data_IF_615254782629
#
_entry.id   IF_615254782629
#
_cell.length_a   1.000
_cell.length_b   1.000
_cell.length_c   1.000
_cell.angle_alpha   90.00
_cell.angle_beta   90.00
_cell.angle_gamma   90.00
#
_symmetry.space_group_name_H-M   'P 1'
#
loop_
_entity.id
_entity.type
_entity.pdbx_description
1 polymer ?
#
# COMPACT_ATOMS: atom_id res chain seq x y z
N UNK A 1 -2.78 -10.92 -23.26
CA UNK A 1 -3.68 -11.06 -22.78
C UNK A 1 -3.72 -10.73 -21.09
N UNK A 2 -4.44 -9.69 -20.51
CA UNK A 2 -4.67 -9.48 -19.09
C UNK A 2 -5.55 -10.65 -18.08
N UNK A 3 -4.70 -11.17 -17.46
CA UNK A 3 -5.63 -12.21 -16.81
C UNK A 3 -6.20 -11.30 -15.92
N UNK A 4 -5.94 -10.73 -14.58
CA UNK A 4 -6.50 -9.72 -14.10
C UNK A 4 -6.69 -8.87 -13.60
N UNK A 5 -7.73 -7.75 -14.03
CA UNK A 5 -7.34 -6.31 -14.38
C UNK A 5 -7.55 -5.95 -13.06
N UNK A 6 -8.05 -6.32 -11.99
CA UNK A 6 -7.99 -5.66 -10.26
C UNK A 6 -6.37 -5.67 -10.16
N UNK A 7 -5.78 -7.29 -10.23
CA UNK A 7 -4.10 -7.13 -9.83
C UNK A 7 -3.10 -6.04 -11.08
N UNK A 8 -3.67 -5.80 -12.40
CA UNK A 8 -3.26 -4.76 -12.76
C UNK A 8 -3.22 -3.27 -12.36
N UNK A 9 -4.35 -2.63 -12.26
CA UNK A 9 -5.18 -1.55 -11.85
C UNK A 9 -4.51 -1.51 -10.19
N UNK A 10 -4.45 -2.09 -8.98
CA UNK A 10 -4.07 -1.93 -7.86
C UNK A 10 -2.18 -1.86 -7.98
N UNK A 11 -1.62 -2.63 -8.67
CA UNK A 11 0.00 -2.39 -9.41
C UNK A 11 0.28 -1.74 -9.73
N UNK A 12 0.03 -0.96 -10.86
CA UNK A 12 -0.36 0.62 -11.56
C UNK A 12 -0.65 1.32 -10.21
N UNK A 13 -1.45 1.77 -9.03
CA UNK A 13 -2.00 2.93 -8.46
C UNK A 13 -0.73 2.20 -6.68
N UNK A 14 -0.04 1.13 -6.96
CA UNK A 14 1.35 1.34 -5.85
C UNK A 14 2.16 1.92 -6.19
N UNK A 15 2.87 1.59 -8.00
CA UNK A 15 3.69 2.43 -8.43
C UNK A 15 3.40 4.08 -8.14
N UNK A 16 1.98 4.86 -8.73
CA UNK A 16 2.20 5.86 -8.76
C UNK A 16 1.96 6.63 -7.47
N UNK A 17 1.77 5.63 -6.12
CA UNK A 17 1.37 5.86 -4.76
C UNK A 17 3.04 6.07 -4.48
N UNK A 18 4.11 4.95 -4.82
CA UNK A 18 4.80 5.23 -4.40
C UNK A 18 6.06 6.83 -4.69
N UNK A 19 5.50 7.04 -6.62
CA UNK A 19 6.09 7.97 -7.05
C UNK A 19 5.18 9.20 -6.08
N UNK A 20 4.17 9.59 -6.12
CA UNK A 20 3.53 10.95 -5.17
C UNK A 20 4.17 10.86 -3.90
N UNK A 21 4.36 9.86 -2.81
CA UNK A 21 4.93 9.47 -1.55
C UNK A 21 6.28 9.76 -1.84
N UNK A 22 6.94 9.81 -2.82
CA UNK A 22 8.71 10.30 -2.69
C UNK A 22 8.59 12.10 -3.14
N UNK A 23 7.60 12.56 -4.02
CA UNK A 23 7.77 13.53 -3.80
C UNK A 23 6.86 14.46 -2.67
N UNK A 24 6.12 13.98 -2.44
CA UNK A 24 5.71 14.44 -0.65
C UNK A 24 6.74 14.80 -0.03
N UNK A 25 7.33 13.43 0.34
CA UNK A 25 8.92 13.63 0.92
C UNK A 25 9.66 14.78 0.88
N UNK A 26 10.24 15.02 -0.57
CA UNK A 26 10.91 15.62 -1.57
C UNK A 26 9.97 17.76 -0.98
N UNK A 27 8.83 17.87 -1.22
CA UNK A 27 8.47 19.04 -1.03
C UNK A 27 7.72 19.39 0.45
N UNK A 28 7.61 18.46 0.97
CA UNK A 28 7.07 19.25 1.88
C UNK A 28 7.51 18.50 3.73
N UNK A 29 7.58 17.27 3.67
CA UNK A 29 7.88 16.53 4.76
C UNK A 29 9.24 16.72 4.96
N UNK A 30 10.55 16.57 4.40
CA UNK A 30 12.23 16.48 4.45
C UNK A 30 12.35 17.96 4.97
N UNK A 31 11.38 19.07 4.28
CA UNK A 31 12.16 20.31 4.68
C UNK A 31 11.25 20.88 6.16
N UNK A 32 10.23 20.02 6.54
CA UNK A 32 9.27 20.24 7.83
C UNK A 32 10.50 19.91 9.02
N UNK A 33 11.21 18.44 8.56
CA UNK A 33 11.90 17.71 9.62
C UNK A 33 13.24 18.02 9.76
N UNK A 34 13.98 19.25 8.36
CA UNK A 34 15.04 19.64 8.40
C UNK A 34 15.31 20.99 9.90
N UNK A 35 13.87 21.80 9.09
CA UNK A 35 13.70 23.23 10.14
C UNK A 35 13.26 22.62 11.55
N UNK A 36 12.84 21.56 11.91
CA UNK A 36 12.38 20.94 13.27
C UNK A 36 13.21 20.83 14.58
N UNK A 37 13.02 21.15 15.29
CA UNK A 37 13.69 21.04 16.92
C UNK A 37 13.55 19.65 17.50
N UNK A 38 13.55 18.60 16.34
CA UNK A 38 14.25 17.31 16.74
C UNK A 38 15.53 16.66 16.33
N UNK A 39 15.72 16.06 17.35
CA UNK A 39 16.83 15.30 17.95
C UNK A 39 17.67 14.33 16.18
N UNK A 40 18.66 15.17 16.23
CA UNK A 40 19.48 14.04 14.42
C UNK A 40 19.36 13.09 13.70
N UNK A 41 19.55 12.19 15.25
CA UNK A 41 19.34 10.62 14.44
C UNK A 41 18.04 9.95 14.54
N UNK A 42 16.90 11.08 15.35
CA UNK A 42 15.68 10.65 15.16
C UNK A 42 14.74 11.26 13.51
N UNK A 43 15.44 12.27 13.01
CA UNK A 43 15.31 12.71 11.57
C UNK A 43 15.55 11.47 10.65
N UNK A 44 17.05 10.95 11.00
CA UNK A 44 17.55 9.72 10.30
C UNK A 44 16.67 8.77 10.17
N UNK A 45 15.84 8.61 11.06
CA UNK A 45 14.97 7.29 11.28
C UNK A 45 13.90 7.92 10.75
N UNK A 46 13.30 9.18 10.76
CA UNK A 46 12.12 9.75 9.88
C UNK A 46 12.15 9.04 8.58
N UNK A 47 13.37 9.64 8.06
CA UNK A 47 13.61 9.98 6.65
C UNK A 47 13.65 8.01 6.30
N UNK A 48 14.20 7.30 6.49
CA UNK A 48 14.68 5.79 6.20
C UNK A 48 13.25 5.35 6.05
N UNK A 49 12.18 5.62 7.47
CA UNK A 49 11.12 5.08 7.53
C UNK A 49 10.04 5.61 6.23
N UNK A 50 10.28 6.97 5.77
CA UNK A 50 9.36 7.37 4.78
C UNK A 50 9.72 6.53 3.40
N UNK A 51 11.28 6.02 2.98
CA UNK A 51 11.89 5.37 1.75
C UNK A 51 11.47 3.80 2.00
N UNK A 52 11.19 3.22 3.12
CA UNK A 52 10.89 2.15 3.06
C UNK A 52 9.48 1.86 2.89
N UNK A 53 8.76 2.98 3.11
CA UNK A 53 6.95 2.44 2.29
C UNK A 53 6.94 2.60 1.03
N UNK A 54 7.87 3.74 0.19
CA UNK A 54 8.21 3.75 -0.78
C UNK A 54 8.56 2.51 -1.48
N UNK A 55 9.42 2.09 -1.22
CA UNK A 55 10.09 0.87 -1.59
C UNK A 55 9.17 -0.73 -1.81
N UNK A 56 8.34 -0.48 -0.82
CA UNK A 56 7.37 -1.71 -0.12
C UNK A 56 6.47 -1.57 -1.56
N UNK A 57 5.66 -0.15 -1.95
CA UNK A 57 4.80 0.44 -2.81
C UNK A 57 5.23 -0.45 -4.19
N UNK A 58 6.70 0.19 -4.25
CA UNK A 58 7.10 -0.44 -5.69
C UNK A 58 7.11 -2.09 -5.56
N UNK A 59 7.51 -2.66 -4.41
CA UNK A 59 7.19 -4.41 -4.68
C UNK A 59 5.90 -4.63 -5.05
N UNK A 60 5.07 -4.19 -4.17
CA UNK A 60 3.84 -4.76 -4.10
C UNK A 60 3.60 -4.68 -5.63
N UNK A 61 3.54 -3.37 -6.39
CA UNK A 61 3.43 -3.09 -7.47
C UNK A 61 3.65 -3.90 -8.51
N UNK A 62 5.03 -3.93 -8.60
CA UNK A 62 5.51 -4.89 -9.75
C UNK A 62 4.96 -6.04 -9.85
N UNK A 63 5.01 -7.05 -8.32
CA UNK A 63 4.27 -8.43 -8.11
C UNK A 63 3.14 -8.47 -8.50
N UNK A 64 2.27 -7.51 -8.53
CA UNK A 64 0.56 -7.26 -8.71
C UNK A 64 0.97 -7.52 -9.95
N UNK A 65 1.42 -6.73 -11.11
CA UNK A 65 1.53 -6.68 -12.83
C UNK A 65 2.25 -7.89 -13.06
N UNK A 66 3.04 -8.10 -12.00
CA UNK A 66 3.44 -10.27 -12.68
C UNK A 66 2.19 -11.00 -12.57
N UNK A 67 1.75 -10.75 -11.54
CA UNK A 67 0.36 -11.39 -11.12
C UNK A 67 -0.94 -11.43 -12.11
N UNK A 68 -0.84 -10.16 -12.77
CA UNK A 68 -2.22 -9.53 -13.53
C UNK A 68 -2.00 -10.71 -15.09
N UNK A 69 -0.28 -10.61 -15.47
CA UNK A 69 0.02 -10.93 -16.70
C UNK A 69 0.13 -12.59 -16.93
N UNK A 70 0.61 -13.15 -16.02
CA UNK A 70 1.21 -14.68 -15.43
C UNK A 70 0.12 -15.68 -15.29
N UNK A 71 -0.12 -16.47 -16.32
CA UNK A 71 -1.49 -17.82 -16.00
C UNK A 71 -1.03 -18.69 -15.47
N UNK A 72 0.58 -19.01 -15.41
CA UNK A 72 0.19 -19.74 -14.47
C UNK A 72 1.38 -19.70 -13.15
N UNK A 73 0.48 -18.43 -12.11
CA UNK A 73 0.85 -18.33 -10.98
C UNK A 73 0.25 -19.11 -9.77
N UNK A 74 0.94 -20.38 -9.46
CA UNK A 74 0.53 -21.00 -8.34
C UNK A 74 -0.16 -20.65 -7.12
N UNK A 75 0.74 -19.60 -6.78
CA UNK A 75 0.80 -18.90 -5.47
C UNK A 75 0.13 -17.62 -4.97
N UNK A 76 -0.93 -17.29 -6.34
CA UNK A 76 -0.84 -16.00 -6.56
C UNK A 76 -2.14 -15.50 -5.14
N UNK A 77 -2.59 -16.24 -4.77
CA UNK A 77 -3.59 -15.99 -3.80
C UNK A 77 -3.18 -15.75 -2.43
N UNK A 78 -1.68 -16.62 -1.82
CA UNK A 78 -1.55 -16.39 -0.91
C UNK A 78 -0.55 -15.08 -1.28
N UNK A 79 -0.02 -14.93 -2.16
CA UNK A 79 1.03 -13.49 -2.04
C UNK A 79 -0.18 -12.25 -2.03
N UNK A 80 -1.39 -12.19 -2.80
CA UNK A 80 -2.37 -11.18 -2.55
C UNK A 80 -2.72 -11.06 -0.92
N UNK A 81 -2.64 -12.11 -0.42
CA UNK A 81 -3.36 -11.96 0.86
C UNK A 81 -2.21 -11.62 1.85
N UNK A 82 -1.00 -11.71 1.58
CA UNK A 82 0.31 -10.98 2.26
C UNK A 82 0.29 -9.54 1.97
N UNK A 83 0.26 -9.45 0.69
CA UNK A 83 0.37 -7.69 0.74
C UNK A 83 -0.99 -7.10 1.18
N UNK A 84 -2.51 -7.70 1.26
CA UNK A 84 -3.42 -7.23 1.86
C UNK A 84 -2.91 -7.12 3.66
N UNK A 85 -2.49 -7.78 4.21
CA UNK A 85 -1.57 -8.12 5.33
C UNK A 85 -1.07 -6.92 5.85
N UNK A 86 0.18 -6.39 4.68
CA UNK A 86 1.22 -5.73 5.27
C UNK A 86 0.20 -4.15 5.09
N UNK A 87 -0.64 -3.92 4.08
CA UNK A 87 -1.33 -2.75 4.22
C UNK A 87 -2.23 -2.67 5.15
N UNK A 88 -2.93 -3.31 5.90
CA UNK A 88 -3.64 -3.72 7.19
C UNK A 88 -3.08 -3.30 8.14
N UNK A 89 -1.72 -4.28 8.44
CA UNK A 89 -0.90 -3.93 9.79
C UNK A 89 0.00 -2.37 9.32
N UNK A 90 0.14 -1.79 7.81
CA UNK A 90 0.73 -0.53 8.00
C UNK A 90 -0.19 0.57 8.48
N UNK A 91 -1.75 0.59 8.28
CA UNK A 91 -2.80 1.44 8.50
C UNK A 91 -2.96 1.48 10.07
N UNK A 92 -2.71 0.34 10.63
CA UNK A 92 -3.19 -0.05 12.04
C UNK A 92 -1.61 1.18 12.65
N UNK A 93 -0.73 0.64 12.06
CA UNK A 93 0.80 1.47 12.46
C UNK A 93 0.51 3.27 12.48
N UNK A 94 0.15 2.80 11.87
CA UNK A 94 0.01 4.99 10.60
C UNK A 94 -1.39 5.32 12.39
N UNK A 95 -2.53 4.80 12.57
CA UNK A 95 -3.65 5.14 13.35
C UNK A 95 -2.88 5.04 14.70
N UNK A 96 -2.20 4.22 15.06
CA UNK A 96 -1.89 4.18 16.59
C UNK A 96 -1.29 5.25 16.94
N UNK A 97 -0.10 5.23 15.93
CA UNK A 97 0.76 6.42 15.84
C UNK A 97 0.35 7.54 16.18
N UNK A 98 -0.38 7.83 15.40
CA UNK A 98 -1.35 9.55 15.29
C UNK A 98 -2.14 9.57 16.55
N UNK A 99 -2.94 8.42 17.33
CA UNK A 99 -3.48 8.78 18.37
C UNK A 99 -2.53 8.92 19.39
N UNK A 100 -1.33 8.10 19.52
CA UNK A 100 -0.20 8.79 20.48
C UNK A 100 0.55 9.98 21.21
N UNK A 101 0.90 10.63 19.44
CA UNK A 101 0.99 11.70 19.32
C UNK A 101 0.74 13.01 19.11
N UNK A 102 -0.97 12.77 18.44
CA UNK A 102 -2.03 13.72 18.32
C UNK A 102 -2.31 14.63 20.03
N UNK A 103 -3.00 13.36 21.34
CA UNK A 103 -3.71 13.79 21.99
C UNK A 103 -4.75 14.46 21.64
N UNK A 104 -5.18 14.90 20.49
CA UNK A 104 -6.18 15.87 19.87
C UNK A 104 -6.86 14.94 18.63
N UNK A 105 -8.18 14.87 18.69
CA UNK A 105 -9.22 14.42 17.88
C UNK A 105 -9.79 15.25 16.41
N UNK A 106 -9.13 16.22 16.83
CA UNK A 106 -9.66 17.47 15.27
C UNK A 106 -8.78 17.13 14.48
N UNK A 107 -7.86 16.23 14.53
CA UNK A 107 -6.81 16.64 13.34
C UNK A 107 -6.98 15.84 12.66
N UNK A 108 -7.78 14.83 12.93
CA UNK A 108 -8.33 13.07 12.35
C UNK A 108 -7.85 13.13 10.89
N UNK A 109 -8.48 14.63 10.31
CA UNK A 109 -8.89 14.67 8.92
C UNK A 109 -7.87 14.49 7.92
N UNK A 110 -6.25 14.76 8.54
CA UNK A 110 -5.11 14.75 7.88
C UNK A 110 -4.73 13.04 7.60
N UNK A 111 -5.57 11.90 7.99
CA UNK A 111 -5.67 10.66 8.09
C UNK A 111 -6.58 10.14 6.91
N UNK A 112 -7.22 10.81 6.37
CA UNK A 112 -8.10 10.58 5.61
C UNK A 112 -8.02 10.04 4.17
N UNK A 113 -7.40 10.62 3.83
CA UNK A 113 -7.23 10.51 1.87
C UNK A 113 -5.73 8.97 2.23
N UNK A 114 -5.26 9.13 2.92
CA UNK A 114 -4.26 7.36 3.22
C UNK A 114 -4.95 6.87 3.41
N UNK A 115 -6.22 6.60 4.68
CA UNK A 115 -7.12 5.73 4.76
C UNK A 115 -7.79 5.41 3.61
N UNK A 116 -8.58 6.30 2.79
CA UNK A 116 -9.24 6.07 1.21
C UNK A 116 -8.23 5.09 0.85
N UNK A 117 -7.32 5.73 0.24
CA UNK A 117 -6.34 5.05 -1.01
C UNK A 117 -5.88 3.50 -0.25
N UNK A 118 -5.78 2.79 1.39
CA UNK A 118 -5.20 2.04 1.68
C UNK A 118 -6.29 1.41 1.91
N UNK A 119 -7.63 1.17 1.93
CA UNK A 119 -8.90 0.63 1.83
C UNK A 119 -9.66 0.44 0.83
N UNK A 120 -9.01 1.00 -0.55
CA UNK A 120 -9.70 1.12 -1.51
C UNK A 120 -8.70 -0.25 -2.15
N UNK A 121 -7.19 -0.11 -2.52
CA UNK A 121 -6.32 -0.99 -2.80
C UNK A 121 -7.03 -2.28 -1.76
N UNK A 122 -7.16 -2.87 -0.71
CA UNK A 122 -7.51 -3.86 -0.20
C UNK A 122 -9.00 -4.51 -0.75
N UNK A 123 -9.40 -3.27 -0.98
CA UNK A 123 -11.10 -4.47 -1.90
C UNK A 123 -10.83 -4.62 -2.95
N UNK A 124 -9.85 -3.88 -3.89
CA UNK A 124 -10.04 -4.13 -5.36
C UNK A 124 -9.03 -5.75 -5.24
N UNK A 125 -8.67 -5.78 -3.88
CA UNK A 125 -7.53 -6.73 -4.17
C UNK A 125 -8.49 -8.11 -3.69
N UNK A 126 -9.37 -7.42 -2.88
CA UNK A 126 -10.38 -8.73 -2.41
C UNK A 126 -10.97 -9.23 -3.32
N UNK A 127 -11.85 -8.23 -4.32
CA UNK A 127 -12.33 -8.09 -5.76
C UNK A 127 -11.61 -9.49 -7.05
N UNK A 128 -10.31 -8.77 -6.68
CA UNK A 128 -9.44 -9.31 -7.89
C UNK A 128 -9.21 -11.20 -7.29
N UNK A 129 -9.07 -11.12 -5.86
CA UNK A 129 -9.36 -12.65 -5.68
C UNK A 129 -10.91 -13.52 -5.69
N UNK A 130 -11.67 -12.59 -5.44
CA UNK A 130 -12.96 -13.46 -5.85
C UNK A 130 -13.47 -13.88 -7.20
N UNK A 131 -12.91 -13.28 -8.16
CA UNK A 131 -13.15 -13.29 -9.42
C UNK A 131 -11.89 -14.69 -9.87
N UNK A 132 -10.82 -14.90 -9.29
CA UNK A 132 -9.70 -16.19 -9.63
C UNK A 132 -10.35 -17.00 -9.18
N UNK A 133 -11.61 -17.20 -8.09
CA UNK A 133 -12.06 -18.33 -7.01
C UNK A 133 -13.06 -18.83 -8.26
N UNK A 134 -14.29 -17.95 -8.43
CA UNK A 134 -15.27 -18.35 -9.17
C UNK A 134 -14.67 -19.12 -10.39
N UNK A 135 -13.74 -18.74 -11.23
CA UNK A 135 -13.41 -19.39 -12.41
C UNK A 135 -12.70 -21.02 -12.29
N UNK A 136 -12.05 -21.02 -11.25
CA UNK A 136 -11.63 -22.57 -10.50
C UNK A 136 -12.61 -23.28 -10.78
N UNK A 137 -13.64 -22.45 -9.83
CA UNK A 137 -14.99 -23.59 -9.07
C UNK A 137 -15.58 -24.28 -10.41
N UNK A 138 -15.91 -23.14 -11.66
CA UNK A 138 -16.68 -23.25 -13.07
C UNK A 138 -15.68 -24.42 -13.28
N UNK A 139 -14.57 -24.66 -13.59
CA UNK A 139 -13.64 -25.85 -14.55
C UNK A 139 -13.86 -26.90 -13.56
N UNK A 140 -13.88 -27.17 -12.46
CA UNK A 140 -14.20 -28.00 -11.43
C UNK A 140 -15.79 -28.69 -11.68
N UNK A 141 -16.63 -28.32 -11.97
CA UNK A 141 -18.04 -28.56 -12.70
C UNK A 141 -18.12 -29.28 -14.00
N UNK A 142 -17.37 -28.68 -15.20
CA UNK A 142 -17.08 -29.09 -16.61
C UNK A 142 -15.98 -30.56 -16.22
#
# INVERSE_FOLDING_TARGET
MVRNYFYLIVGFICLLSAFTHTIGGLSSVFPNLTTSIIEPNTKVIFTYIWHIIAGENIVFGIVLLILALNKNAVNDKLTVWLIMAVLIVRWVIIIITYFILSNNISDITILIPESIVMWGLIILLWFGLKKKSKIISNKNVL
#
